data_IF_361726983027
#
_entry.id   IF_361726983027
#
_cell.length_a   1.000
_cell.length_b   1.000
_cell.length_c   1.000
_cell.angle_alpha   90.00
_cell.angle_beta   90.00
_cell.angle_gamma   90.00
#
_symmetry.space_group_name_H-M   'P 1'
#
loop_
_entity.id
_entity.type
_entity.pdbx_description
1 polymer ?
#
# COMPACT_ATOMS: atom_id res chain seq x y z
N UNK A 1 4.98 -34.24 -2.48
CA UNK A 1 5.66 -32.77 -3.17
C UNK A 1 4.38 -32.61 -3.18
N UNK A 2 4.18 -30.95 -2.95
CA UNK A 2 3.11 -29.88 -2.75
C UNK A 2 3.35 -29.28 -4.03
N UNK A 3 2.42 -29.55 -4.56
CA UNK A 3 2.22 -28.39 -5.62
C UNK A 3 1.75 -27.39 -5.44
N UNK A 4 2.78 -25.95 -5.06
CA UNK A 4 2.67 -24.85 -5.25
C UNK A 4 1.63 -24.27 -5.92
N UNK A 5 0.48 -24.04 -6.01
CA UNK A 5 -1.00 -23.45 -6.91
C UNK A 5 -0.60 -22.05 -6.60
N UNK A 6 0.08 -21.27 -6.96
CA UNK A 6 0.15 -19.75 -7.02
C UNK A 6 -0.90 -19.04 -7.93
N UNK A 7 -1.81 -18.51 -7.52
CA UNK A 7 -2.77 -17.84 -8.30
C UNK A 7 -1.68 -16.99 -9.24
N UNK A 8 -2.49 -16.94 -10.74
CA UNK A 8 -2.40 -16.49 -11.73
C UNK A 8 -2.41 -15.12 -11.71
N UNK A 9 -3.19 -14.33 -10.25
CA UNK A 9 -3.16 -12.81 -10.14
C UNK A 9 -1.47 -12.87 -9.02
N UNK A 10 -1.16 -13.49 -8.98
CA UNK A 10 -0.19 -13.09 -7.84
C UNK A 10 1.24 -13.43 -8.83
N UNK A 11 1.11 -15.02 -9.57
CA UNK A 11 2.78 -14.98 -10.64
C UNK A 11 2.77 -13.79 -11.85
N UNK A 12 1.49 -13.29 -11.72
CA UNK A 12 1.18 -11.96 -13.44
C UNK A 12 1.68 -10.81 -12.38
N UNK A 13 1.15 -10.21 -11.32
CA UNK A 13 1.33 -9.68 -10.50
C UNK A 13 2.43 -8.30 -11.17
N UNK A 14 2.07 -7.02 -11.51
CA UNK A 14 3.01 -6.14 -12.07
C UNK A 14 4.23 -5.97 -10.95
N UNK A 15 5.55 -6.43 -11.31
CA UNK A 15 6.85 -6.17 -10.42
C UNK A 15 7.53 -4.55 -10.35
N UNK A 16 7.12 -3.53 -11.38
CA UNK A 16 7.07 -2.40 -12.03
C UNK A 16 5.70 -1.53 -12.11
N UNK A 17 5.92 -0.58 -12.13
CA UNK A 17 4.86 0.47 -12.15
C UNK A 17 4.48 0.48 -14.03
N UNK A 18 5.59 0.14 -14.88
CA UNK A 18 5.71 0.17 -16.27
C UNK A 18 4.94 -1.23 -16.68
N UNK A 19 4.75 -2.15 -15.84
CA UNK A 19 3.85 -3.45 -16.18
C UNK A 19 2.54 -3.00 -16.01
N UNK A 20 2.00 -2.23 -15.47
CA UNK A 20 1.05 -1.58 -15.09
C UNK A 20 0.06 -1.63 -15.95
N UNK A 21 -1.08 -2.61 -16.61
CA UNK A 21 -1.87 -2.38 -17.74
C UNK A 21 -3.18 -1.36 -17.46
N UNK A 22 -3.14 -0.58 -18.31
CA UNK A 22 -4.92 0.58 -18.43
C UNK A 22 -4.09 1.51 -17.14
N UNK A 23 -5.13 2.81 -17.25
CA UNK A 23 -4.89 3.68 -16.35
C UNK A 23 -3.72 4.49 -16.38
N UNK A 24 -3.45 4.74 -17.30
CA UNK A 24 -1.64 5.18 -17.59
C UNK A 24 -1.50 6.19 -16.86
N UNK A 25 -2.52 7.39 -16.63
CA UNK A 25 -2.32 8.84 -16.40
C UNK A 25 -2.31 8.69 -15.15
N UNK A 26 -3.08 7.74 -14.21
CA UNK A 26 -3.14 7.91 -12.84
C UNK A 26 -1.99 7.33 -12.02
N UNK A 27 -1.80 5.99 -12.67
CA UNK A 27 -0.09 5.05 -12.78
C UNK A 27 0.85 6.58 -12.81
N UNK A 28 1.12 7.43 -13.37
CA UNK A 28 2.50 8.25 -13.66
C UNK A 28 1.73 9.44 -12.26
N UNK A 29 0.69 9.85 -12.34
CA UNK A 29 0.19 10.93 -11.55
C UNK A 29 1.16 10.30 -10.01
N UNK A 30 0.68 9.20 -9.37
CA UNK A 30 1.16 8.37 -8.89
C UNK A 30 2.48 8.37 -8.81
N UNK A 31 3.22 8.42 -9.25
CA UNK A 31 4.66 8.08 -9.78
C UNK A 31 5.65 9.26 -9.44
N UNK A 32 4.38 10.56 -10.19
CA UNK A 32 5.15 12.03 -9.67
C UNK A 32 5.16 12.34 -8.24
N UNK A 33 3.67 12.14 -7.60
CA UNK A 33 3.27 12.46 -6.30
C UNK A 33 4.57 11.96 -5.93
N UNK A 34 4.71 10.25 -6.06
CA UNK A 34 5.89 9.40 -4.65
C UNK A 34 7.09 10.43 -5.11
N UNK A 35 7.64 10.29 -6.14
CA UNK A 35 9.00 11.04 -6.52
C UNK A 35 9.45 12.35 -6.14
N UNK A 36 8.15 13.36 -5.66
CA UNK A 36 8.09 14.47 -5.24
C UNK A 36 7.83 14.51 -3.98
N UNK A 37 7.26 13.29 -2.97
CA UNK A 37 7.41 13.33 -1.57
C UNK A 37 8.19 13.26 -0.31
N UNK A 38 7.90 13.72 0.29
CA UNK A 38 8.98 14.84 1.48
C UNK A 38 8.50 14.74 2.62
N UNK A 39 9.06 14.88 4.06
CA UNK A 39 8.25 15.18 5.02
C UNK A 39 7.64 16.36 4.90
N UNK A 40 8.48 17.14 4.31
CA UNK A 40 7.93 18.81 4.23
C UNK A 40 6.80 19.07 2.99
N UNK A 41 6.48 17.72 2.53
CA UNK A 41 5.27 18.07 1.50
C UNK A 41 3.94 18.35 1.98
N UNK A 42 3.33 19.01 1.15
CA UNK A 42 1.79 20.07 1.46
C UNK A 42 1.25 18.46 1.49
N UNK A 43 0.94 17.40 0.41
CA UNK A 43 0.34 16.42 0.31
C UNK A 43 1.12 14.92 1.27
N UNK A 44 0.98 14.83 2.12
CA UNK A 44 1.53 13.77 2.49
C UNK A 44 0.92 12.18 2.17
N UNK A 45 -0.36 12.14 1.88
CA UNK A 45 -0.99 10.78 1.62
C UNK A 45 -1.62 11.27 0.11
N UNK A 46 -1.31 9.95 -0.62
CA UNK A 46 -2.39 9.99 -1.73
C UNK A 46 -3.18 8.98 -1.44
N UNK A 47 -4.44 9.20 -2.26
CA UNK A 47 -5.59 8.41 -2.12
C UNK A 47 -5.87 7.84 -3.41
N UNK A 48 -6.12 6.93 -3.46
CA UNK A 48 -6.33 6.35 -4.93
C UNK A 48 -7.94 4.93 -5.06
N UNK A 49 -8.18 5.71 -6.15
CA UNK A 49 -9.92 5.63 -6.22
C UNK A 49 -9.87 4.91 -7.50
N UNK A 50 -10.94 3.96 -7.78
CA UNK A 50 -11.86 3.70 -8.63
C UNK A 50 -12.29 2.17 -8.57
N UNK A 51 -13.21 1.77 -9.70
CA UNK A 51 -13.51 0.06 -9.57
C UNK A 51 -13.10 -0.36 -9.20
N UNK A 52 -13.34 -1.60 -8.72
CA UNK A 52 -12.52 -3.18 -8.61
C UNK A 52 -11.85 -3.85 -9.62
N UNK A 53 -10.73 -4.72 -9.47
CA UNK A 53 -9.96 -4.71 -10.63
C UNK A 53 -9.23 -4.04 -11.38
N UNK A 54 -9.05 -2.26 -10.89
CA UNK A 54 -8.40 -1.28 -11.80
C UNK A 54 -6.84 -1.62 -11.64
N UNK A 55 -6.35 -2.26 -10.96
CA UNK A 55 -4.99 -2.16 -10.65
C UNK A 55 -4.18 -1.33 -9.43
N UNK A 56 -5.16 -0.57 -8.71
CA UNK A 56 -4.95 0.29 -7.65
C UNK A 56 -3.93 0.13 -6.69
N UNK A 57 -4.27 -1.53 -6.17
CA UNK A 57 -3.65 -2.32 -4.62
C UNK A 57 -2.10 -2.55 -5.49
N UNK A 58 -2.08 -3.28 -6.67
CA UNK A 58 -1.00 -3.71 -7.76
C UNK A 58 0.30 -2.68 -8.07
N UNK A 59 -1.01 -1.15 -8.09
CA UNK A 59 0.38 -0.43 -8.58
C UNK A 59 1.01 0.66 -7.46
N UNK A 60 0.79 0.17 -6.31
CA UNK A 60 1.38 0.48 -5.00
C UNK A 60 2.44 -0.60 -4.64
N UNK A 61 2.25 -1.75 -4.68
CA UNK A 61 3.10 -2.62 -4.53
C UNK A 61 4.27 -3.03 -5.67
N UNK A 62 3.62 -2.51 -6.85
CA UNK A 62 4.60 -2.41 -8.25
C UNK A 62 5.51 -1.23 -8.01
N UNK A 63 5.30 -0.41 -7.49
CA UNK A 63 6.16 0.91 -6.84
C UNK A 63 6.75 0.87 -6.16
N UNK A 64 6.58 0.10 -4.75
CA UNK A 64 6.92 -0.45 -3.40
C UNK A 64 8.36 -1.12 -3.98
N UNK A 65 8.11 -2.21 -5.04
CA UNK A 65 8.80 -2.85 -5.51
C UNK A 65 10.14 -2.33 -6.10
N UNK A 66 9.62 -1.60 -6.94
CA UNK A 66 10.37 -1.02 -8.44
C UNK A 66 11.61 -0.10 -7.50
N UNK A 67 10.79 0.56 -5.87
CA UNK A 67 11.82 1.83 -5.51
C UNK A 67 12.58 0.89 -4.61
N UNK A 68 12.56 -0.31 -4.17
CA UNK A 68 13.21 -1.27 -3.36
C UNK A 68 12.67 -0.73 -1.35
N UNK A 69 11.43 0.08 -1.46
CA UNK A 69 10.76 0.00 -0.37
C UNK A 69 10.12 -0.93 0.64
N UNK A 70 9.92 -0.63 1.99
CA UNK A 70 9.58 -1.70 2.58
C UNK A 70 8.04 -1.76 2.07
N UNK A 71 7.02 -2.24 2.17
CA UNK A 71 5.61 -2.01 1.86
C UNK A 71 4.92 -2.79 3.52
N UNK A 72 3.96 -1.98 4.37
CA UNK A 72 3.59 -2.19 4.78
C UNK A 72 1.84 -2.10 5.07
N UNK A 73 1.28 -3.24 4.42
CA UNK A 73 0.05 -3.57 3.98
C UNK A 73 -1.06 -3.36 5.08
N UNK A 74 -1.99 -2.86 5.04
CA UNK A 74 -3.06 -3.33 6.12
C UNK A 74 -4.33 -3.06 5.33
N UNK A 75 -5.11 -3.84 5.85
CA UNK A 75 -6.81 -3.73 5.74
C UNK A 75 -7.47 -3.11 6.25
N UNK A 76 -8.05 -1.98 5.82
CA UNK A 76 -8.74 -1.26 7.59
C UNK A 76 -10.61 -1.80 7.51
N UNK A 77 -10.59 -2.89 6.87
CA UNK A 77 -11.81 -3.49 6.82
C UNK A 77 -12.04 -4.49 8.12
N UNK A 78 -10.87 -4.96 8.15
CA UNK A 78 -10.78 -6.67 8.79
C UNK A 78 -9.36 -5.68 10.57
N UNK A 79 -9.18 -4.58 10.52
CA UNK A 79 -8.59 -4.50 11.90
C UNK A 79 -9.36 -3.98 12.61
N UNK A 80 -9.76 -5.13 13.43
CA UNK A 80 -10.30 -5.35 14.75
C UNK A 80 -9.63 -4.72 15.91
N UNK A 81 -9.05 -3.27 15.55
CA UNK A 81 -8.06 -2.41 16.83
C UNK A 81 -7.92 -1.30 16.18
N UNK A 82 -8.34 -0.69 16.31
CA UNK A 82 -7.31 1.18 16.21
C UNK A 82 -5.87 0.89 16.94
N UNK A 83 -5.92 0.16 18.02
CA UNK A 83 -4.53 -0.17 18.87
C UNK A 83 -3.96 -0.69 17.97
N UNK A 84 -4.20 -1.62 17.14
CA UNK A 84 -2.73 -2.29 16.47
C UNK A 84 -2.69 -1.44 15.15
N UNK A 85 -3.07 -0.88 14.45
CA UNK A 85 -2.90 -0.27 13.76
C UNK A 85 -1.97 0.89 14.20
N UNK A 86 -2.39 1.65 15.25
CA UNK A 86 -1.53 2.92 15.99
C UNK A 86 -0.04 2.39 16.48
N UNK A 87 0.07 0.85 16.72
CA UNK A 87 1.31 0.50 17.48
C UNK A 87 1.90 -0.57 16.19
N UNK A 88 1.44 -0.42 15.10
CA UNK A 88 2.50 -1.11 13.81
C UNK A 88 2.82 0.32 12.92
N UNK A 89 2.07 0.97 12.92
CA UNK A 89 2.62 2.75 12.15
C UNK A 89 3.04 3.23 13.08
N UNK A 90 2.97 3.19 15.07
CA UNK A 90 3.78 3.89 15.61
C UNK A 90 4.91 3.26 15.82
N UNK A 91 5.23 1.79 16.27
CA UNK A 91 6.78 1.48 15.88
C UNK A 91 7.03 1.29 14.73
N UNK A 92 6.93 1.30 13.65
CA UNK A 92 7.29 1.30 12.47
C UNK A 92 7.79 2.62 12.21
N UNK A 93 7.21 3.60 12.94
CA UNK A 93 7.43 4.83 12.27
C UNK A 93 8.67 6.07 13.84
N UNK A 94 8.96 4.72 14.92
CA UNK A 94 9.63 4.74 15.94
C UNK A 94 11.28 3.25 15.96
N UNK A 95 10.29 2.51 15.68
CA UNK A 95 11.74 1.55 15.17
C UNK A 95 12.44 1.96 13.94
N UNK A 96 13.68 2.24 14.23
CA UNK A 96 14.29 3.09 12.79
C UNK A 96 15.01 1.15 12.91
N UNK A 97 15.07 0.60 11.69
CA UNK A 97 15.98 -0.77 11.98
C UNK A 97 16.31 -1.37 12.49
N UNK A 98 15.78 -3.23 12.81
CA UNK A 98 16.41 -3.89 12.92
C UNK A 98 17.18 -5.06 12.33
N UNK A 99 16.97 -4.72 11.13
CA UNK A 99 17.92 -5.68 10.00
C UNK A 99 18.93 -4.74 9.28
N UNK A 100 20.22 -5.56 9.55
CA UNK A 100 21.41 -4.69 8.90
C UNK A 100 21.41 -4.43 8.05
N UNK A 101 21.56 -3.52 7.10
CA UNK A 101 22.42 -3.19 5.77
C UNK A 101 21.54 -2.00 4.93
N UNK A 102 19.88 -1.45 4.83
CA UNK A 102 19.17 -0.85 4.02
C UNK A 102 18.82 -0.16 5.42
N UNK A 103 19.17 1.13 5.26
CA UNK A 103 18.31 2.13 5.67
C UNK A 103 17.35 2.47 4.71
N UNK A 104 16.18 1.46 4.44
CA UNK A 104 14.93 1.68 3.40
C UNK A 104 13.64 2.27 4.18
N UNK A 105 13.51 3.13 3.17
CA UNK A 105 12.15 4.40 3.12
C UNK A 105 10.87 3.41 3.09
N UNK A 106 10.03 3.43 3.82
CA UNK A 106 8.42 2.20 3.97
C UNK A 106 7.55 3.04 2.97
N UNK A 107 6.43 2.26 2.82
CA UNK A 107 5.04 2.67 2.32
C UNK A 107 4.66 1.70 2.96
N UNK A 108 3.35 2.69 3.81
CA UNK A 108 2.39 2.39 4.33
C UNK A 108 1.01 2.62 3.60
N UNK A 109 0.19 1.29 3.34
CA UNK A 109 -0.81 1.03 2.21
C UNK A 109 -1.82 0.47 3.26
N UNK A 110 -3.17 1.37 3.41
CA UNK A 110 -4.30 1.12 4.06
C UNK A 110 -5.53 0.37 2.84
N UNK A 111 -5.28 -0.32 2.86
CA UNK A 111 -6.71 -0.85 1.32
C UNK A 111 -7.88 -0.70 2.37
N UNK A 112 -8.97 -1.07 1.48
CA UNK A 112 -10.57 -1.02 1.47
C UNK A 112 -11.09 0.02 2.56
N UNK A 113 -10.16 1.13 2.74
CA UNK A 113 -10.31 2.23 3.62
C UNK A 113 -12.09 2.37 3.84
N UNK A 114 -12.75 2.55 2.36
CA UNK A 114 -14.16 3.01 2.13
C UNK A 114 -15.08 1.96 3.54
N UNK A 115 -14.07 0.32 3.61
CA UNK A 115 -14.93 -0.52 4.76
C UNK A 115 -15.16 0.03 6.02
N UNK A 116 -14.66 1.33 6.64
CA UNK A 116 -14.46 1.61 7.83
C UNK A 116 -15.91 2.60 8.19
N UNK A 117 -16.19 3.08 6.94
CA UNK A 117 -17.20 4.25 7.56
C UNK A 117 -18.81 3.18 7.59
N UNK A 118 -19.26 2.29 7.08
CA UNK A 118 -20.06 1.26 6.75
C UNK A 118 -20.38 0.61 8.21
N UNK A 119 -19.31 0.88 8.91
CA UNK A 119 -19.50 -0.55 10.85
C UNK A 119 -20.08 0.80 11.56
N UNK A 120 -20.02 1.48 11.87
CA UNK A 120 -20.13 2.61 13.03
C UNK A 120 -21.49 2.90 13.42
N UNK A 121 -22.57 2.82 12.47
CA UNK A 121 -24.08 3.60 12.73
C UNK A 121 -25.37 3.03 12.42
N UNK A 122 -24.88 1.37 12.92
CA UNK A 122 -26.04 0.66 13.69
C UNK A 122 -26.05 0.15 15.28
N UNK A 123 -26.33 0.75 15.98
CA UNK A 123 -26.58 1.38 17.32
C UNK A 123 -27.16 2.18 17.97
N UNK A 124 -28.84 2.02 17.85
CA UNK A 124 -29.79 2.57 19.00
C UNK A 124 -29.71 1.40 19.71
#
# INVERSE_FOLDING_TARGET
MSVDITPWTELYRPSNLGQVVGNAEAVESLRKWFDSWSVNAKRKVALLHGPAGTGKTSSVIALAKERSYELVEMNASDTRNKNSVLRIAGSSAKEGTLTEGARGKRILLIDEVDGLAGREDRGG
#
